data_IF_481472515066
#
_entry.id   IF_481472515066
#
_cell.length_a   1.000
_cell.length_b   1.000
_cell.length_c   1.000
_cell.angle_alpha   90.00
_cell.angle_beta   90.00
_cell.angle_gamma   90.00
#
_symmetry.space_group_name_H-M   'P 1'
#
loop_
_entity.id
_entity.type
_entity.pdbx_description
1 polymer ?
#
# COMPACT_ATOMS: atom_id res chain seq x y z
N UNK A 1 -14.49 -60.93 -15.05
CA UNK A 1 -14.94 -60.12 -16.00
C UNK A 1 -15.12 -58.90 -15.30
N UNK A 2 -14.97 -58.70 -13.96
CA UNK A 2 -14.89 -57.42 -13.07
C UNK A 2 -13.54 -56.25 -13.32
N UNK A 3 -12.41 -57.16 -13.48
CA UNK A 3 -11.11 -56.21 -13.10
C UNK A 3 -11.15 -55.40 -14.68
N UNK A 4 -10.97 -55.36 -15.41
CA UNK A 4 -11.21 -54.98 -17.21
C UNK A 4 -11.51 -53.33 -17.10
N UNK A 5 -13.03 -53.74 -16.39
CA UNK A 5 -13.57 -51.79 -16.73
C UNK A 5 -13.21 -51.21 -15.94
N UNK A 6 -12.81 -51.98 -14.75
CA UNK A 6 -12.11 -50.65 -13.51
C UNK A 6 -10.62 -50.38 -14.39
N UNK A 7 -9.73 -50.68 -14.62
CA UNK A 7 -8.57 -50.34 -15.78
C UNK A 7 -8.90 -49.05 -16.93
N UNK A 8 -10.43 -49.52 -17.39
CA UNK A 8 -10.60 -48.74 -18.53
C UNK A 8 -10.87 -46.99 -18.17
N UNK A 9 -11.36 -46.87 -16.84
CA UNK A 9 -12.27 -45.71 -15.94
C UNK A 9 -11.19 -45.11 -15.80
N UNK A 10 -9.97 -45.92 -14.92
CA UNK A 10 -8.85 -45.05 -14.73
C UNK A 10 -8.20 -44.88 -15.19
N UNK A 11 -7.38 -45.44 -16.34
CA UNK A 11 -6.88 -44.67 -17.31
C UNK A 11 -7.99 -43.47 -18.47
N UNK A 12 -9.17 -43.49 -18.70
CA UNK A 12 -10.26 -42.48 -18.87
C UNK A 12 -9.82 -41.25 -18.11
N UNK A 13 -9.78 -41.56 -16.36
CA UNK A 13 -9.77 -39.96 -15.86
C UNK A 13 -8.11 -40.12 -16.04
N UNK A 14 -7.16 -40.60 -16.08
CA UNK A 14 -6.05 -39.95 -16.07
C UNK A 14 -5.66 -39.77 -17.40
N UNK A 15 -6.24 -39.63 -18.28
CA UNK A 15 -6.05 -39.02 -19.64
C UNK A 15 -6.88 -37.86 -19.95
N UNK A 16 -8.36 -37.80 -19.05
CA UNK A 16 -8.92 -36.62 -18.86
C UNK A 16 -8.15 -35.23 -18.09
N UNK A 17 -7.05 -36.07 -16.97
CA UNK A 17 -6.85 -34.85 -15.93
C UNK A 17 -5.20 -34.49 -16.69
N UNK A 18 -4.91 -35.55 -16.93
CA UNK A 18 -3.47 -35.08 -18.24
C UNK A 18 -4.00 -33.94 -19.07
N UNK A 19 -5.45 -34.35 -19.84
CA UNK A 19 -5.60 -33.28 -21.04
C UNK A 19 -6.07 -32.04 -20.35
N UNK A 20 -6.58 -31.79 -19.26
CA UNK A 20 -7.03 -30.84 -18.26
C UNK A 20 -5.60 -29.98 -18.07
N UNK A 21 -4.66 -31.11 -17.33
CA UNK A 21 -3.44 -30.00 -16.89
C UNK A 21 -2.53 -29.35 -18.21
N UNK A 22 -2.77 -30.16 -18.98
CA UNK A 22 -1.97 -29.99 -20.53
C UNK A 22 -2.56 -28.87 -21.06
N UNK A 23 -4.35 -28.54 -21.12
CA UNK A 23 -4.69 -27.28 -21.46
C UNK A 23 -4.77 -26.04 -20.38
N UNK A 24 -4.46 -26.68 -19.19
CA UNK A 24 -3.89 -24.98 -18.12
C UNK A 24 -2.77 -24.72 -18.59
N UNK A 25 -1.46 -25.64 -18.87
CA UNK A 25 -0.22 -25.60 -19.30
C UNK A 25 -0.58 -24.98 -20.41
N UNK A 26 -0.84 -25.08 -21.18
CA UNK A 26 -0.92 -24.35 -22.70
C UNK A 26 -1.80 -23.29 -22.65
N UNK A 27 -2.71 -22.68 -21.74
CA UNK A 27 -3.00 -21.45 -21.40
C UNK A 27 -2.27 -20.30 -20.69
N UNK A 28 -1.45 -21.37 -20.26
CA UNK A 28 -0.12 -20.35 -19.54
C UNK A 28 0.84 -19.88 -20.62
N UNK A 29 0.74 -20.53 -21.98
CA UNK A 29 2.31 -20.05 -22.42
C UNK A 29 1.32 -19.46 -23.54
N UNK A 30 -0.04 -19.32 -23.75
CA UNK A 30 -0.70 -18.10 -24.80
C UNK A 30 -0.15 -16.93 -24.81
N UNK A 31 1.25 -16.15 -25.64
CA UNK A 31 1.28 -14.86 -25.22
C UNK A 31 -0.33 -14.18 -25.96
N UNK A 32 -0.87 -13.33 -25.25
CA UNK A 32 -2.02 -12.53 -26.10
C UNK A 32 -1.60 -11.56 -27.20
N UNK A 33 -2.13 -11.18 -27.93
CA UNK A 33 -1.64 -10.66 -28.71
C UNK A 33 -1.55 -9.11 -28.52
N UNK A 34 -0.69 -8.27 -28.80
CA UNK A 34 -0.57 -7.09 -28.85
C UNK A 34 -1.90 -6.27 -28.42
N UNK A 35 -2.79 -6.48 -29.23
CA UNK A 35 -4.32 -5.55 -28.82
C UNK A 35 -5.02 -6.61 -28.83
N UNK A 36 -5.25 -7.57 -27.51
CA UNK A 36 -6.47 -8.81 -27.84
C UNK A 36 -7.57 -8.56 -28.62
N UNK A 37 -7.99 -9.55 -29.18
CA UNK A 37 -9.11 -9.93 -29.67
C UNK A 37 -10.52 -9.77 -28.42
N UNK A 38 -11.32 -9.11 -29.26
CA UNK A 38 -12.57 -9.48 -27.79
C UNK A 38 -12.56 -10.86 -27.99
N UNK A 39 -12.59 -12.13 -28.40
CA UNK A 39 -12.63 -13.40 -28.44
C UNK A 39 -11.08 -13.79 -27.34
N UNK A 40 -9.97 -13.34 -27.30
CA UNK A 40 -9.04 -13.65 -26.31
C UNK A 40 -9.59 -13.03 -24.82
N UNK A 41 -9.91 -12.10 -24.72
CA UNK A 41 -10.13 -11.17 -23.80
C UNK A 41 -11.27 -12.25 -22.89
N UNK A 42 -12.09 -12.61 -23.53
CA UNK A 42 -13.61 -13.28 -22.85
C UNK A 42 -13.12 -15.22 -22.78
N UNK A 43 -12.03 -15.68 -23.64
CA UNK A 43 -10.94 -16.47 -22.73
C UNK A 43 -10.37 -16.20 -21.87
N UNK A 44 -9.68 -15.27 -21.77
CA UNK A 44 -9.21 -14.73 -20.35
C UNK A 44 -9.42 -14.33 -18.90
N UNK A 45 -10.76 -14.21 -19.41
CA UNK A 45 -11.84 -13.62 -18.30
C UNK A 45 -12.08 -15.09 -17.46
N UNK A 46 -12.16 -16.36 -18.56
CA UNK A 46 -12.80 -17.58 -18.06
C UNK A 46 -11.72 -17.84 -17.15
N UNK A 47 -10.33 -17.87 -17.34
CA UNK A 47 -9.21 -17.98 -16.54
C UNK A 47 -9.62 -17.31 -14.93
N UNK A 48 -10.07 -16.43 -14.53
CA UNK A 48 -9.96 -15.18 -14.04
C UNK A 48 -11.34 -15.67 -13.20
N UNK A 49 -12.22 -16.59 -13.23
CA UNK A 49 -13.84 -16.63 -13.33
C UNK A 49 -13.96 -17.07 -11.81
N UNK A 50 -12.88 -18.06 -11.23
CA UNK A 50 -13.07 -18.75 -9.88
C UNK A 50 -12.52 -18.05 -9.16
N UNK A 51 -12.47 -18.31 -7.98
CA UNK A 51 -11.72 -17.63 -6.78
C UNK A 51 -9.82 -17.46 -7.25
N UNK A 52 -9.61 -16.66 -6.34
CA UNK A 52 -8.08 -16.25 -6.94
C UNK A 52 -7.53 -17.07 -6.50
N UNK A 53 -7.13 -18.21 -5.53
CA UNK A 53 -6.37 -19.13 -5.54
C UNK A 53 -6.58 -20.51 -6.68
N UNK A 54 -7.60 -20.26 -7.82
CA UNK A 54 -7.71 -21.07 -8.91
C UNK A 54 -6.99 -20.07 -10.17
N UNK A 55 -7.00 -18.91 -10.12
CA UNK A 55 -6.02 -17.93 -11.16
C UNK A 55 -4.87 -18.24 -11.86
N UNK A 56 -4.76 -18.16 -12.81
CA UNK A 56 -3.47 -18.34 -13.50
C UNK A 56 -2.28 -17.74 -12.89
N UNK A 57 -1.00 -18.84 -12.07
CA UNK A 57 0.04 -18.33 -11.21
C UNK A 57 0.40 -17.03 -11.84
N UNK A 58 0.90 -16.40 -11.00
CA UNK A 58 2.01 -15.00 -11.33
C UNK A 58 3.20 -15.52 -11.85
N UNK A 59 4.01 -14.64 -12.87
CA UNK A 59 4.84 -14.98 -12.62
C UNK A 59 6.33 -13.97 -12.01
N UNK A 60 6.44 -14.77 -11.31
CA UNK A 60 7.63 -14.81 -10.22
C UNK A 60 9.01 -14.08 -10.36
N UNK A 61 9.75 -13.51 -9.56
CA UNK A 61 11.28 -13.92 -10.03
C UNK A 61 11.66 -14.11 -8.33
N UNK A 62 13.06 -14.51 -8.53
CA UNK A 62 14.02 -15.30 -7.61
C UNK A 62 13.62 -14.15 -6.15
N UNK A 63 12.95 -14.58 -5.20
CA UNK A 63 13.16 -14.81 -3.96
C UNK A 63 12.21 -13.13 -3.80
N UNK A 64 10.84 -13.28 -4.89
CA UNK A 64 9.70 -13.08 -4.42
C UNK A 64 9.00 -13.45 -2.99
N UNK A 65 8.41 -13.00 -2.73
CA UNK A 65 7.82 -13.53 -1.67
C UNK A 65 6.10 -13.19 -1.55
N UNK A 66 5.50 -14.22 -2.44
CA UNK A 66 4.14 -14.12 -2.69
C UNK A 66 2.64 -14.69 -2.17
N UNK A 67 1.86 -13.90 -1.88
CA UNK A 67 1.08 -14.31 -1.19
C UNK A 67 -0.28 -14.21 -1.93
N UNK A 68 -1.72 -14.58 -2.38
CA UNK A 68 -2.49 -14.92 -3.16
C UNK A 68 -2.88 -13.66 -3.05
N UNK A 69 -3.21 -12.64 -4.18
CA UNK A 69 -4.27 -11.27 -4.10
C UNK A 69 -5.85 -11.87 -3.97
N UNK A 70 -6.22 -11.30 -2.31
CA UNK A 70 -8.02 -11.83 -2.11
C UNK A 70 -8.26 -10.37 -1.59
N UNK A 71 -9.59 -10.67 -1.19
CA UNK A 71 -10.51 -9.67 -0.93
C UNK A 71 -10.14 -9.09 0.39
N UNK A 72 -9.93 -8.15 1.27
CA UNK A 72 -9.77 -7.57 1.99
C UNK A 72 -10.80 -7.98 2.84
N UNK A 73 -10.51 -8.51 4.39
CA UNK A 73 -11.52 -8.84 5.11
C UNK A 73 -11.62 -7.70 5.99
N UNK A 74 -12.84 -6.81 6.00
CA UNK A 74 -12.81 -6.01 6.64
C UNK A 74 -12.89 -6.21 8.16
N UNK A 75 -12.33 -5.00 8.74
CA UNK A 75 -12.16 -5.24 10.28
C UNK A 75 -13.45 -5.42 10.90
N UNK A 76 -14.24 -5.81 12.06
CA UNK A 76 -14.99 -5.72 12.86
C UNK A 76 -15.88 -4.24 13.12
N UNK A 77 -17.23 -3.63 12.87
CA UNK A 77 -17.23 -2.83 13.39
C UNK A 77 -17.18 -2.43 14.98
N UNK A 78 -16.67 -1.30 15.56
CA UNK A 78 -16.49 -0.82 16.85
C UNK A 78 -18.25 -1.42 17.19
N UNK A 79 -18.35 -1.49 18.59
CA UNK A 79 -19.72 -1.67 19.40
C UNK A 79 -19.39 -0.52 20.93
N UNK A 80 -20.33 -0.32 21.64
CA UNK A 80 -19.90 -0.20 23.25
C UNK A 80 -19.16 0.74 23.33
N UNK A 81 -18.18 0.45 24.18
CA UNK A 81 -17.26 1.53 24.84
C UNK A 81 -16.17 1.91 23.62
N UNK A 82 -15.88 1.33 22.61
CA UNK A 82 -15.29 1.31 21.52
C UNK A 82 -15.54 2.20 20.30
N UNK A 83 -17.15 1.73 19.96
CA UNK A 83 -17.70 2.69 19.20
C UNK A 83 -17.83 4.18 19.87
N UNK A 84 -18.09 4.37 20.90
CA UNK A 84 -17.25 5.32 21.75
C UNK A 84 -15.92 6.52 21.35
N UNK A 85 -14.94 5.46 21.67
CA UNK A 85 -13.63 5.99 21.60
C UNK A 85 -13.49 6.34 19.65
N UNK A 86 -13.77 5.43 18.53
CA UNK A 86 -13.89 6.00 17.55
C UNK A 86 -14.51 7.44 16.98
N UNK A 87 -15.59 7.16 17.63
CA UNK A 87 -16.36 8.77 17.69
C UNK A 87 -15.34 10.13 18.42
N UNK A 88 -15.31 9.65 19.36
CA UNK A 88 -14.33 10.97 19.94
C UNK A 88 -12.87 10.90 18.91
N UNK A 89 -12.04 9.86 18.58
CA UNK A 89 -11.03 9.88 17.75
C UNK A 89 -11.13 10.43 16.21
N UNK A 90 -12.04 10.28 15.50
CA UNK A 90 -12.98 11.47 14.90
C UNK A 90 -13.33 12.70 14.84
N UNK A 91 -13.50 12.99 16.09
CA UNK A 91 -13.13 14.45 16.80
C UNK A 91 -12.22 15.18 16.75
N UNK A 92 -11.07 14.39 17.46
CA UNK A 92 -9.64 14.88 17.66
C UNK A 92 -8.94 14.67 16.65
N UNK A 93 -9.16 13.90 15.50
CA UNK A 93 -8.23 14.08 14.10
C UNK A 93 -8.89 15.17 13.25
N UNK A 94 -10.15 15.85 13.74
CA UNK A 94 -10.22 17.15 12.93
C UNK A 94 -10.15 18.29 13.61
N UNK A 95 -9.39 18.53 15.27
CA UNK A 95 -9.28 18.98 16.08
C UNK A 95 -8.19 19.70 15.82
N UNK A 96 -7.88 21.43 15.40
CA UNK A 96 -6.30 21.47 15.75
C UNK A 96 -5.69 22.23 16.77
N UNK A 97 -6.57 22.00 18.15
CA UNK A 97 -6.22 21.88 18.91
C UNK A 97 -5.14 20.92 20.03
N UNK A 98 -5.06 19.95 19.14
CA UNK A 98 -4.01 19.18 18.50
C UNK A 98 -3.17 19.58 18.53
N UNK A 99 -2.39 20.65 17.79
CA UNK A 99 -1.22 21.08 17.06
C UNK A 99 -0.80 22.47 18.24
N UNK A 100 0.33 22.50 18.63
CA UNK A 100 0.82 23.76 19.25
C UNK A 100 0.35 25.15 18.81
N UNK A 101 -0.05 25.43 17.83
CA UNK A 101 -0.37 26.46 17.28
C UNK A 101 -2.28 26.80 17.35
N UNK A 102 -2.43 25.71 17.06
CA UNK A 102 -3.88 25.31 17.29
C UNK A 102 -4.33 25.49 15.87
N UNK A 103 -3.70 25.61 14.94
CA UNK A 103 -4.31 25.96 13.16
C UNK A 103 -4.25 24.56 12.53
N UNK A 104 -3.42 23.41 13.06
CA UNK A 104 -3.60 21.78 11.85
C UNK A 104 -4.27 21.10 12.89
N UNK A 105 -4.71 19.84 11.79
CA UNK A 105 -5.21 19.12 12.32
C UNK A 105 -5.05 17.71 11.75
N UNK A 106 -5.04 16.38 12.04
CA UNK A 106 -4.57 15.33 11.28
C UNK A 106 -5.41 15.49 9.86
N UNK A 107 -6.59 16.05 10.35
CA UNK A 107 -7.36 16.06 8.64
C UNK A 107 -6.43 17.01 7.22
N UNK A 108 -5.51 18.14 7.70
CA UNK A 108 -5.28 19.00 7.30
C UNK A 108 -4.13 18.14 6.21
N UNK A 109 -3.39 17.82 6.84
CA UNK A 109 -2.45 16.54 6.10
C UNK A 109 -3.33 14.93 5.33
N UNK A 110 -4.40 14.56 5.90
CA UNK A 110 -5.64 13.47 5.81
C UNK A 110 -6.54 14.27 5.34
N UNK A 111 -6.78 14.36 4.26
CA UNK A 111 -8.20 14.55 3.44
C UNK A 111 -9.04 13.76 3.36
N UNK A 112 -9.93 13.33 3.51
CA UNK A 112 -11.08 12.09 3.27
C UNK A 112 -11.39 12.52 2.09
N UNK A 113 -11.64 13.35 0.94
CA UNK A 113 -11.60 13.35 0.01
C UNK A 113 -11.12 13.23 -0.85
N UNK A 114 -9.21 13.30 -0.73
CA UNK A 114 -8.37 13.14 -1.33
C UNK A 114 -7.37 11.44 -0.83
N UNK A 115 -8.51 10.72 -0.65
CA UNK A 115 -7.98 9.56 0.03
C UNK A 115 -7.11 9.31 0.88
N UNK A 116 -7.77 10.58 1.86
CA UNK A 116 -6.81 10.59 3.14
C UNK A 116 -5.42 10.89 2.96
N UNK A 117 -4.95 11.35 1.84
CA UNK A 117 -4.13 12.46 2.01
C UNK A 117 -3.80 14.08 1.46
N UNK A 118 -3.23 14.64 1.13
CA UNK A 118 -3.72 15.80 1.01
C UNK A 118 -3.47 16.21 -0.69
N UNK A 119 -3.07 15.74 -1.58
CA UNK A 119 -2.85 15.74 -3.35
C UNK A 119 -1.62 16.54 -3.39
N UNK A 120 -0.50 16.89 -2.26
CA UNK A 120 0.51 17.25 -2.81
C UNK A 120 1.95 16.78 -2.93
N UNK A 121 2.74 16.80 -3.16
CA UNK A 121 4.12 16.07 -3.04
C UNK A 121 4.69 15.58 -1.71
N UNK A 122 4.56 16.91 -0.91
CA UNK A 122 4.81 17.29 0.51
C UNK A 122 4.17 17.82 1.59
N UNK A 123 3.56 17.42 2.73
CA UNK A 123 2.74 18.66 3.14
C UNK A 123 3.42 19.85 4.04
N UNK A 124 2.60 21.05 4.16
CA UNK A 124 2.89 22.08 4.85
C UNK A 124 2.40 21.73 6.33
N UNK A 125 2.90 22.02 7.49
CA UNK A 125 2.20 22.30 8.53
C UNK A 125 3.01 23.39 9.40
N UNK A 126 2.87 23.25 10.54
CA UNK A 126 3.81 24.65 11.59
C UNK A 126 4.74 25.41 11.01
N UNK A 127 4.16 26.56 10.70
CA UNK A 127 4.61 27.93 10.39
C UNK A 127 4.93 27.83 8.95
N UNK A 128 4.39 26.92 7.80
CA UNK A 128 4.49 26.43 6.65
C UNK A 128 5.70 25.58 6.40
N UNK A 129 6.38 25.36 7.33
CA UNK A 129 7.44 24.46 6.81
C UNK A 129 7.09 23.61 6.20
N UNK A 130 7.85 22.86 5.14
CA UNK A 130 7.76 21.63 4.15
C UNK A 130 7.54 20.24 4.61
N UNK A 131 6.95 19.67 4.78
CA UNK A 131 7.43 18.06 5.29
C UNK A 131 8.65 17.42 4.27
N UNK A 132 9.06 16.10 4.91
CA UNK A 132 10.09 15.66 4.17
C UNK A 132 9.54 14.46 3.04
N UNK A 133 8.61 14.18 3.20
CA UNK A 133 8.00 12.93 2.57
C UNK A 133 6.30 13.34 2.14
N UNK A 134 6.01 12.58 1.41
CA UNK A 134 4.19 12.72 1.20
C UNK A 134 3.40 11.65 1.71
N UNK A 135 2.39 12.61 2.53
CA UNK A 135 1.49 12.15 3.27
C UNK A 135 1.07 10.85 2.76
N UNK A 136 0.79 9.70 3.82
CA UNK A 136 0.36 8.75 3.18
C UNK A 136 -0.87 8.21 3.40
N UNK A 137 -1.74 7.93 2.24
CA UNK A 137 -3.33 7.29 2.75
C UNK A 137 -3.34 6.55 3.90
N UNK A 138 -4.40 6.81 4.75
CA UNK A 138 -4.56 6.45 5.72
C UNK A 138 -5.13 4.97 5.12
N UNK A 139 -5.73 4.87 4.48
CA UNK A 139 -6.12 3.34 4.03
C UNK A 139 -5.93 2.32 4.19
N UNK A 140 -5.78 1.29 4.91
CA UNK A 140 -5.45 -0.30 5.37
C UNK A 140 -4.78 0.34 6.31
N UNK A 141 -4.39 1.57 7.13
CA UNK A 141 -3.39 1.66 8.22
C UNK A 141 -3.30 0.80 9.31
N UNK A 142 -4.99 0.25 9.89
CA UNK A 142 -5.07 -0.95 10.55
C UNK A 142 -5.10 -2.29 10.17
N UNK A 143 -4.57 -2.76 9.42
CA UNK A 143 -3.87 -4.16 8.64
C UNK A 143 -2.10 -4.05 8.61
N UNK A 144 -1.63 -3.17 8.93
CA UNK A 144 -0.04 -2.88 8.54
C UNK A 144 0.81 -3.04 10.20
N UNK A 145 1.46 -4.22 10.31
CA UNK A 145 2.45 -4.23 10.62
C UNK A 145 3.84 -3.20 11.50
N UNK A 146 3.81 -2.44 9.94
CA UNK A 146 5.00 -1.56 10.18
C UNK A 146 3.92 0.20 9.35
N UNK A 147 4.58 0.80 9.91
CA UNK A 147 4.19 2.48 9.70
C UNK A 147 5.34 3.40 9.34
N UNK A 148 4.30 4.74 8.57
CA UNK A 148 5.78 5.44 8.00
C UNK A 148 5.97 4.64 6.69
N UNK A 149 6.25 5.33 5.82
CA UNK A 149 7.62 5.13 4.75
C UNK A 149 8.81 4.08 4.96
N UNK A 150 9.41 3.98 5.76
CA UNK A 150 10.61 3.79 6.61
C UNK A 150 9.98 2.64 7.51
N UNK A 151 8.91 2.62 7.90
CA UNK A 151 8.60 0.93 8.95
C UNK A 151 8.96 1.42 10.32
N UNK A 152 8.85 2.91 10.83
CA UNK A 152 9.85 3.17 11.97
C UNK A 152 8.94 3.01 13.08
N UNK A 153 7.61 3.01 12.63
CA UNK A 153 6.64 2.55 13.90
C UNK A 153 6.04 1.29 13.76
N UNK A 154 5.59 0.96 15.04
CA UNK A 154 4.91 -0.58 15.04
C UNK A 154 3.31 -0.88 14.79
N UNK A 155 3.25 0.31 15.42
CA UNK A 155 1.66 1.01 15.68
C UNK A 155 0.91 2.06 15.93
N UNK A 156 -0.39 2.07 15.53
CA UNK A 156 -0.95 3.03 14.85
C UNK A 156 -1.05 4.40 16.05
N UNK A 157 -0.55 4.07 17.58
CA UNK A 157 -0.73 4.87 18.49
C UNK A 157 0.88 5.48 18.56
N UNK A 158 1.77 4.11 18.50
CA UNK A 158 2.92 4.87 18.09
C UNK A 158 3.19 6.04 17.11
N UNK A 159 2.96 5.56 16.06
CA UNK A 159 3.05 6.28 14.82
C UNK A 159 2.62 7.78 14.88
N UNK A 160 0.89 7.98 15.89
CA UNK A 160 0.43 9.02 16.20
C UNK A 160 1.46 10.03 16.94
N UNK A 161 2.47 9.83 17.20
CA UNK A 161 3.29 10.65 18.57
C UNK A 161 4.01 11.40 17.56
N UNK A 162 4.50 10.63 16.20
CA UNK A 162 5.48 11.25 15.64
C UNK A 162 4.74 12.68 14.82
N UNK A 163 3.59 12.54 13.97
CA UNK A 163 3.36 14.08 13.85
C UNK A 163 3.09 14.90 14.84
N UNK A 164 2.34 14.23 15.78
CA UNK A 164 1.92 15.34 17.10
C UNK A 164 3.60 15.85 17.65
N UNK A 165 4.95 15.78 17.40
CA UNK A 165 5.91 15.96 18.00
C UNK A 165 6.80 16.72 17.04
N UNK A 166 6.62 16.36 15.93
CA UNK A 166 7.49 16.71 14.45
C UNK A 166 7.17 18.65 14.29
N UNK A 167 8.53 19.22 14.47
CA UNK A 167 8.40 20.82 14.33
C UNK A 167 7.75 21.04 13.23
N UNK A 168 8.07 20.59 12.23
CA UNK A 168 7.29 20.52 10.70
C UNK A 168 5.72 20.43 10.44
N UNK A 169 5.34 19.49 11.41
CA UNK A 169 3.65 19.27 11.07
C UNK A 169 3.18 19.86 12.53
N UNK A 170 2.58 19.05 13.84
CA UNK A 170 2.14 19.58 14.51
C UNK A 170 2.87 20.58 15.69
N UNK A 171 4.34 20.53 15.77
CA UNK A 171 4.74 20.99 16.72
C UNK A 171 4.82 20.87 17.98
N UNK A 172 4.52 19.80 18.69
CA UNK A 172 4.06 19.93 20.36
C UNK A 172 5.85 19.68 20.61
N UNK A 173 6.35 20.42 21.35
CA UNK A 173 7.51 20.37 22.00
C UNK A 173 7.42 19.79 23.35
N UNK A 174 5.92 19.82 24.20
CA UNK A 174 5.85 18.85 25.16
C UNK A 174 5.01 18.49 24.54
N UNK A 175 4.91 17.09 24.84
CA UNK A 175 3.72 15.86 24.39
C UNK A 175 2.72 15.67 25.03
N UNK A 176 3.07 16.36 26.37
CA UNK A 176 1.99 16.34 28.14
C UNK A 176 1.13 17.75 27.28
N UNK A 177 1.45 18.57 26.84
CA UNK A 177 0.43 19.68 26.54
C UNK A 177 -0.78 19.15 25.68
N UNK A 178 -0.70 18.17 24.72
CA UNK A 178 -1.57 17.80 24.04
C UNK A 178 -2.84 17.16 24.62
N UNK A 179 -2.16 16.33 26.20
CA UNK A 179 -3.40 15.87 26.68
C UNK A 179 -3.81 16.74 27.85
N UNK A 180 -3.51 18.11 27.88
CA UNK A 180 -3.78 19.12 28.75
C UNK A 180 -4.73 19.83 28.31
N UNK A 181 -4.12 19.95 26.97
CA UNK A 181 -5.83 20.84 26.23
C UNK A 181 -6.61 20.38 25.76
N UNK A 182 -7.04 19.30 25.67
CA UNK A 182 -7.72 18.40 25.41
C UNK A 182 -8.44 17.90 26.61
N UNK A 183 -7.93 17.84 28.06
CA UNK A 183 -8.41 17.81 29.16
C UNK A 183 -9.25 19.15 29.93
N UNK A 184 -8.72 20.04 28.98
CA UNK A 184 -9.09 21.52 29.09
C UNK A 184 -10.80 21.88 28.12
N UNK A 185 -11.00 20.65 27.77
CA UNK A 185 -12.42 20.55 26.91
C UNK A 185 -13.03 19.77 27.50
N UNK A 186 -14.01 20.63 28.48
CA UNK A 186 -15.30 19.87 29.32
C UNK A 186 -15.48 18.87 28.76
N UNK A 187 -16.09 18.40 27.28
CA UNK A 187 -17.03 17.61 26.64
C UNK A 187 -15.66 16.41 26.34
N UNK A 188 -14.82 16.90 25.82
CA UNK A 188 -13.82 15.51 25.97
C UNK A 188 -13.17 15.16 26.89
N UNK A 189 -12.68 15.90 28.44
CA UNK A 189 -13.10 15.20 29.53
C UNK A 189 -13.85 14.46 30.01
N UNK A 190 -15.07 14.73 29.72
CA UNK A 190 -16.08 14.17 30.51
C UNK A 190 -16.53 12.77 29.51
N UNK A 191 -16.30 12.97 28.20
CA UNK A 191 -16.74 11.68 27.65
C UNK A 191 -14.78 11.03 27.77
N UNK A 192 -13.78 11.11 27.59
CA UNK A 192 -12.85 10.08 28.27
C UNK A 192 -13.29 9.43 29.66
N UNK A 193 -13.53 10.26 30.79
CA UNK A 193 -14.09 9.57 32.21
C UNK A 193 -15.04 8.46 31.84
N UNK A 194 -16.10 8.86 30.72
CA UNK A 194 -16.90 7.80 30.92
C UNK A 194 -16.24 6.66 30.17
N UNK A 195 -15.36 6.45 29.32
CA UNK A 195 -15.06 5.34 28.58
C UNK A 195 -13.98 4.83 29.28
N UNK A 196 -12.83 5.43 30.41
CA UNK A 196 -11.61 4.96 30.75
C UNK A 196 -11.80 5.11 32.57
N UNK A 197 -13.17 5.87 33.28
CA UNK A 197 -13.46 5.56 34.41
C UNK A 197 -12.58 6.25 35.39
N UNK A 198 -11.50 6.90 34.51
CA UNK A 198 -10.82 8.00 35.15
C UNK A 198 -11.10 9.27 35.11
N UNK A 199 -10.65 10.47 35.67
CA UNK A 199 -11.15 11.89 35.57
C UNK A 199 -10.09 12.61 35.15
N UNK A 200 -8.91 11.83 34.63
CA UNK A 200 -7.29 12.65 33.67
C UNK A 200 -7.64 12.22 32.42
N UNK A 201 -6.91 12.66 31.37
CA UNK A 201 -6.63 12.64 29.96
C UNK A 201 -5.49 12.30 29.66
N UNK A 202 -5.06 11.14 30.10
CA UNK A 202 -3.71 11.21 29.12
C UNK A 202 -2.85 10.76 28.13
N UNK A 203 -2.46 10.99 27.89
CA UNK A 203 -1.43 11.20 26.15
C UNK A 203 -2.13 9.82 25.32
N UNK A 204 -1.35 8.73 26.13
CA UNK A 204 -2.17 7.49 25.68
C UNK A 204 -3.60 7.49 25.12
N UNK A 205 -4.64 8.36 26.20
CA UNK A 205 -6.15 8.29 25.73
C UNK A 205 -6.35 8.68 24.46
N UNK A 206 -5.63 9.99 24.10
CA UNK A 206 -5.41 10.81 22.80
C UNK A 206 -5.16 9.84 21.41
N UNK A 207 -4.02 9.58 21.81
CA UNK A 207 -3.42 8.63 21.04
C UNK A 207 -4.08 7.13 20.26
N UNK A 208 -5.15 6.74 21.23
CA UNK A 208 -5.83 5.50 21.06
C UNK A 208 -7.32 5.75 20.97
N UNK A 209 -7.77 6.72 21.21
CA UNK A 209 -8.35 7.19 20.37
C UNK A 209 -8.60 7.64 19.00
N UNK A 210 -7.07 7.99 18.56
CA UNK A 210 -6.83 8.64 17.34
C UNK A 210 -6.99 6.88 16.53
N UNK A 211 -5.97 6.52 17.36
CA UNK A 211 -5.81 4.80 16.33
C UNK A 211 -6.73 3.77 16.21
N UNK A 212 -8.05 4.22 17.21
CA UNK A 212 -9.20 3.38 17.06
C UNK A 212 -9.81 4.34 15.78
N UNK A 213 -10.25 5.79 15.54
CA UNK A 213 -11.16 5.75 14.50
C UNK A 213 -9.93 5.57 12.53
N UNK A 214 -8.67 5.63 12.99
CA UNK A 214 -7.67 5.22 11.92
C UNK A 214 -8.11 3.75 11.43
N UNK A 215 -8.47 3.13 12.54
CA UNK A 215 -9.08 1.60 12.26
C UNK A 215 -10.24 1.10 11.22
N UNK A 216 -10.92 2.47 11.63
CA UNK A 216 -12.49 1.70 10.49
C UNK A 216 -11.99 2.50 9.55
N UNK A 217 -11.26 3.46 8.90
CA UNK A 217 -10.79 4.10 7.69
C UNK A 217 -11.70 3.16 6.15
N UNK A 218 -10.99 1.91 6.65
CA UNK A 218 -10.84 1.25 5.17
C UNK A 218 -12.40 0.60 4.57
N UNK A 219 -12.27 0.25 3.71
CA UNK A 219 -13.79 -0.06 2.70
C UNK A 219 -13.41 -0.78 1.17
N UNK A 220 -14.37 -1.59 0.90
CA UNK A 220 -14.38 -2.66 0.33
C UNK A 220 -14.01 -1.90 -1.49
N UNK A 221 -13.34 -2.44 -2.35
CA UNK A 221 -12.99 -1.53 -3.29
C UNK A 221 -13.56 -2.85 -4.80
N UNK A 222 -13.72 -2.41 -5.96
CA UNK A 222 -14.16 -3.24 -6.90
C UNK A 222 -13.52 -4.52 -7.01
N UNK A 223 -12.29 -4.53 -6.87
CA UNK A 223 -11.54 -5.48 -7.12
C UNK A 223 -12.01 -6.46 -5.82
N UNK A 224 -12.05 -6.03 -4.78
CA UNK A 224 -12.18 -7.02 -3.88
C UNK A 224 -13.39 -8.22 -3.83
N UNK A 225 -14.36 -6.91 -4.76
CA UNK A 225 -15.92 -7.86 -5.18
C UNK A 225 -15.58 -8.85 -5.58
N UNK A 226 -14.35 -8.91 -7.13
CA UNK A 226 -14.71 -9.73 -8.29
C UNK A 226 -14.04 -10.62 -7.57
N UNK A 227 -13.06 -10.21 -6.77
CA UNK A 227 -12.16 -11.60 -6.08
C UNK A 227 -13.30 -12.64 -5.17
N UNK A 228 -14.08 -11.53 -4.72
CA UNK A 228 -14.95 -12.11 -3.85
C UNK A 228 -16.64 -13.16 -4.81
N UNK A 229 -16.08 -13.09 -6.58
CA UNK A 229 -17.01 -13.90 -7.26
C UNK A 229 -17.76 -12.54 -8.08
N UNK A 230 -17.71 -11.58 -7.56
CA UNK A 230 -18.66 -10.95 -8.38
C UNK A 230 -17.94 -10.49 -10.09
N UNK A 231 -18.40 -11.09 -11.23
CA UNK A 231 -17.27 -11.82 -12.19
C UNK A 231 -18.04 -9.74 -12.55
N UNK A 232 -19.03 -9.27 -12.57
CA UNK A 232 -19.16 -8.16 -13.19
C UNK A 232 -18.68 -6.58 -12.50
N UNK A 233 -18.17 -6.94 -11.74
CA UNK A 233 -17.22 -5.73 -11.28
C UNK A 233 -15.67 -5.09 -11.77
N UNK A 234 -15.40 -5.99 -12.71
CA UNK A 234 -14.29 -5.85 -13.43
C UNK A 234 -15.02 -6.04 -15.15
N UNK A 235 -14.41 -5.09 -15.91
CA UNK A 235 -14.48 -5.04 -16.88
C UNK A 235 -13.47 -6.09 -17.92
N UNK A 236 -13.93 -7.11 -18.98
CA UNK A 236 -12.55 -7.33 -19.73
C UNK A 236 -11.26 -6.62 -19.73
N UNK A 237 -11.09 -5.63 -19.99
CA UNK A 237 -10.03 -4.40 -19.79
C UNK A 237 -9.12 -4.53 -18.61
N UNK A 238 -10.14 -4.27 -17.56
CA UNK A 238 -9.46 -4.58 -15.85
C UNK A 238 -9.02 -6.01 -16.08
N UNK A 239 -9.68 -7.03 -16.60
CA UNK A 239 -9.05 -8.20 -16.33
C UNK A 239 -7.91 -8.45 -16.68
N UNK A 240 -7.66 -8.00 -17.75
CA UNK A 240 -6.54 -8.12 -18.85
C UNK A 240 -5.88 -7.03 -17.98
N UNK A 241 -5.98 -6.11 -17.53
CA UNK A 241 -4.58 -5.52 -16.87
C UNK A 241 -4.28 -6.14 -14.84
N UNK A 242 -5.40 -6.97 -14.50
CA UNK A 242 -4.87 -7.62 -13.66
C UNK A 242 -4.17 -8.86 -13.83
N UNK A 243 -4.34 -9.51 -15.39
CA UNK A 243 -3.20 -10.15 -15.79
C UNK A 243 -1.78 -9.44 -16.23
N UNK A 244 -1.86 -8.65 -16.39
CA UNK A 244 -0.39 -7.79 -16.80
C UNK A 244 0.58 -7.73 -15.65
N UNK A 245 -0.59 -7.27 -14.94
CA UNK A 245 0.02 -7.02 -13.47
C UNK A 245 0.78 -8.29 -12.77
N UNK A 246 -0.34 -9.59 -12.80
CA UNK A 246 0.46 -10.62 -12.24
C UNK A 246 1.44 -11.05 -13.00
N UNK A 247 1.55 -11.01 -14.54
CA UNK A 247 2.69 -11.27 -15.34
C UNK A 247 3.62 -10.91 -15.90
N UNK A 248 3.24 -9.92 -17.25
CA UNK A 248 4.51 -9.45 -17.84
C UNK A 248 5.05 -7.89 -17.14
N UNK A 249 4.06 -7.50 -16.20
CA UNK A 249 4.43 -6.26 -16.01
C UNK A 249 5.10 -6.33 -14.18
N UNK A 250 5.13 -7.69 -13.70
CA UNK A 250 5.82 -8.05 -12.55
C UNK A 250 5.18 -7.53 -11.51
N UNK A 251 4.37 -6.54 -11.44
CA UNK A 251 4.05 -5.77 -10.03
C UNK A 251 3.69 -6.56 -8.88
N UNK A 252 3.50 -7.93 -9.26
CA UNK A 252 2.65 -8.92 -8.29
C UNK A 252 4.26 -9.26 -7.62
N UNK A 253 5.46 -9.18 -7.71
CA UNK A 253 6.47 -9.73 -7.34
C UNK A 253 6.67 -8.86 -5.81
N UNK A 254 5.98 -7.72 -5.53
CA UNK A 254 6.13 -6.83 -4.47
C UNK A 254 4.47 -6.51 -4.16
N UNK A 255 3.70 -6.31 -5.22
CA UNK A 255 2.33 -5.99 -4.67
C UNK A 255 1.18 -7.33 -4.87
N UNK A 256 1.01 -7.88 -3.58
CA UNK A 256 0.68 -8.92 -3.83
C UNK A 256 -0.07 -9.15 -2.19
N UNK A 257 -1.17 -10.69 -2.00
CA UNK A 257 -1.76 -10.45 -0.69
C UNK A 257 -3.15 -9.68 -0.67
N UNK A 258 -3.85 -9.88 0.23
CA UNK A 258 -4.87 -9.39 0.59
C UNK A 258 -4.59 -7.33 0.70
N UNK A 259 -3.51 -6.94 1.15
CA UNK A 259 -3.17 -5.91 1.04
C UNK A 259 -2.38 -4.97 -0.01
N UNK A 260 -2.03 -6.23 -1.46
CA UNK A 260 -1.55 -5.39 -2.43
C UNK A 260 0.26 -5.37 -2.07
N UNK A 261 0.31 -5.93 -1.11
CA UNK A 261 1.57 -5.29 -0.86
C UNK A 261 2.37 -6.36 0.26
N UNK A 262 3.59 -6.64 -0.01
CA UNK A 262 4.25 -7.59 0.79
C UNK A 262 4.85 -7.36 2.03
N UNK A 263 4.82 -5.73 2.35
CA UNK A 263 4.92 -5.16 3.77
C UNK A 263 6.46 -5.07 3.69
N UNK A 264 7.40 -5.18 2.99
CA UNK A 264 8.76 -5.39 2.82
C UNK A 264 9.24 -4.10 2.56
N UNK A 265 10.89 -3.90 2.00
CA UNK A 265 11.09 -2.99 2.44
C UNK A 265 12.24 -2.92 1.06
N UNK A 266 12.15 -2.47 0.41
CA UNK A 266 12.35 -2.21 -1.06
C UNK A 266 13.50 -0.99 -1.63
N UNK A 267 14.46 -1.05 -2.54
CA UNK A 267 15.17 -0.07 -3.06
C UNK A 267 14.68 0.38 -4.38
N UNK A 268 14.00 1.29 -4.88
CA UNK A 268 13.52 1.32 -6.34
C UNK A 268 13.86 2.39 -6.80
N UNK A 269 14.96 2.44 -6.31
CA UNK A 269 15.80 4.23 -6.90
C UNK A 269 15.96 5.67 -7.16
N UNK A 270 15.10 5.76 -5.80
CA UNK A 270 14.60 7.19 -5.65
C UNK A 270 15.26 7.44 -4.08
N UNK A 271 16.09 7.41 -3.53
CA UNK A 271 16.77 8.09 -2.65
C UNK A 271 17.09 9.16 -2.56
N UNK A 272 17.49 9.68 -3.85
CA UNK A 272 18.49 10.87 -4.20
C UNK A 272 19.58 11.17 -3.99
N UNK A 273 20.58 9.97 -3.40
CA UNK A 273 21.70 10.15 -2.85
C UNK A 273 22.85 10.89 -3.57
N UNK A 274 23.21 11.93 -2.36
CA UNK A 274 24.18 12.59 -2.93
C UNK A 274 23.57 14.19 -3.40
N UNK A 275 21.98 14.13 -3.39
CA UNK A 275 21.26 15.14 -4.08
C UNK A 275 20.71 15.79 -2.89
N UNK A 276 20.48 17.32 -3.22
CA UNK A 276 19.09 18.13 -2.40
C UNK A 276 18.15 17.42 -1.93
N UNK A 277 17.26 16.75 -2.20
CA UNK A 277 15.93 15.70 -2.03
C UNK A 277 16.74 14.37 -1.70
N UNK A 278 17.77 14.36 -0.62
CA UNK A 278 18.18 12.96 -0.42
C UNK A 278 17.72 12.62 0.60
N UNK A 279 17.19 11.15 0.89
CA UNK A 279 16.39 10.39 1.67
C UNK A 279 16.47 8.75 1.63
N UNK A 280 17.55 8.46 2.41
CA UNK A 280 17.86 7.10 2.86
C UNK A 280 16.77 5.80 3.19
N UNK A 281 15.85 6.52 3.33
CA UNK A 281 14.75 5.70 3.97
C UNK A 281 14.83 4.63 4.87
N UNK A 282 14.81 3.41 4.94
CA UNK A 282 14.93 2.35 6.09
C UNK A 282 16.45 2.60 6.53
N UNK A 283 17.11 2.94 6.41
CA UNK A 283 18.36 3.44 6.74
C UNK A 283 18.32 4.17 7.99
N UNK A 284 17.60 5.37 7.58
CA UNK A 284 17.57 6.52 9.10
C UNK A 284 17.42 5.87 10.47
N UNK A 285 16.24 4.39 10.12
CA UNK A 285 15.88 3.57 11.30
C UNK A 285 16.84 2.44 11.96
N UNK A 286 17.54 2.04 10.83
CA UNK A 286 18.13 0.69 11.34
C UNK A 286 20.16 1.09 11.44
N UNK A 287 20.47 2.29 10.71
CA UNK A 287 21.52 2.50 10.88
C UNK A 287 22.48 1.57 9.80
N UNK A 288 21.78 0.52 8.88
CA UNK A 288 22.51 -0.69 8.49
C UNK A 288 22.51 0.03 6.80
N UNK A 289 23.77 0.56 6.30
CA UNK A 289 23.87 0.36 5.35
C UNK A 289 23.07 0.08 4.27
N UNK A 290 22.70 -1.47 4.17
CA UNK A 290 21.89 -2.32 3.16
C UNK A 290 20.91 -1.75 2.81
N UNK A 291 20.28 -0.72 4.44
CA UNK A 291 18.40 -0.58 3.76
C UNK A 291 18.73 0.65 3.54
N UNK A 292 19.83 1.51 2.59
CA UNK A 292 20.31 2.85 2.32
C UNK A 292 18.95 2.81 0.96
N UNK A 293 18.09 3.72 0.53
CA UNK A 293 17.15 4.30 -0.02
C UNK A 293 16.04 2.64 0.49
N UNK A 294 16.01 2.27 0.94
CA UNK A 294 14.91 1.47 0.92
C UNK A 294 13.89 1.63 1.63
N UNK A 295 12.79 1.85 1.10
CA UNK A 295 11.44 2.16 1.77
C UNK A 295 10.15 1.17 1.30
N UNK A 296 9.12 0.92 2.50
CA UNK A 296 8.37 -0.08 2.84
C UNK A 296 7.41 -0.27 1.53
N UNK A 297 7.17 -0.93 0.52
CA UNK A 297 6.44 -1.64 -0.28
C UNK A 297 4.73 -0.83 0.32
N UNK A 298 4.38 0.75 -0.23
CA UNK A 298 2.80 0.85 -0.20
C UNK A 298 1.59 -0.26 -0.68
N UNK A 299 0.92 0.09 0.10
CA UNK A 299 -0.56 -0.33 -0.27
C UNK A 299 -0.81 -0.04 -1.84
N UNK A 300 -1.29 -0.64 -2.45
CA UNK A 300 -2.14 0.10 -3.94
C UNK A 300 -3.72 -0.06 -3.64
N UNK A 301 -4.13 -0.77 -2.38
CA UNK A 301 -5.92 -0.28 -2.50
C UNK A 301 -5.81 1.53 -2.47
N UNK A 302 -6.90 1.72 -3.23
CA UNK A 302 -7.40 2.84 -3.20
C UNK A 302 -6.46 3.51 -4.05
N UNK A 303 -5.31 3.31 -4.75
CA UNK A 303 -4.26 3.68 -5.17
C UNK A 303 -4.96 4.99 -6.19
N UNK A 304 -6.13 4.58 -6.93
CA UNK A 304 -6.27 5.67 -7.90
C UNK A 304 -7.09 7.35 -7.59
N UNK A 305 -6.98 7.31 -5.71
CA UNK A 305 -7.44 8.57 -5.31
C UNK A 305 -6.29 8.78 -4.40
N UNK A 306 -5.16 8.59 -4.36
CA UNK A 306 -4.01 8.70 -3.58
C UNK A 306 -2.80 9.38 -4.21
N UNK A 307 -2.77 9.80 -5.22
CA UNK A 307 -1.62 10.92 -5.80
C UNK A 307 -1.50 12.61 -5.41
N UNK A 308 -0.19 12.45 -5.55
CA UNK A 308 1.15 12.06 -6.20
C UNK A 308 1.43 10.60 -5.56
N UNK A 309 2.59 10.29 -6.01
CA UNK A 309 2.91 8.86 -6.04
C UNK A 309 4.37 8.93 -5.53
N UNK A 310 5.15 8.01 -4.70
CA UNK A 310 6.24 7.93 -4.48
C UNK A 310 6.09 8.59 -3.13
N UNK A 311 7.33 8.03 -2.27
CA UNK A 311 7.49 8.84 -0.89
C UNK A 311 7.81 10.63 -0.48
N UNK A 312 8.24 10.61 -2.07
CA UNK A 312 8.43 12.05 -2.24
C UNK A 312 7.43 12.46 -3.12
N UNK A 313 5.93 11.80 -3.44
CA UNK A 313 4.99 12.83 -3.96
C UNK A 313 5.83 13.16 -5.68
N UNK A 314 6.68 12.55 -6.25
CA UNK A 314 7.12 13.06 -7.61
C UNK A 314 6.29 12.95 -8.70
N UNK A 315 5.98 11.53 -8.49
CA UNK A 315 4.85 10.94 -9.93
C UNK A 315 3.44 11.24 -9.80
N UNK A 316 3.11 12.46 -10.51
CA UNK A 316 1.67 13.09 -9.96
C UNK A 316 1.11 11.79 -10.72
N UNK A 317 0.48 11.04 -11.23
CA UNK A 317 -0.05 10.29 -12.17
C UNK A 317 -0.19 8.44 -12.01
N UNK A 318 -0.87 7.65 -12.13
CA UNK A 318 -0.67 6.19 -12.79
C UNK A 318 -0.20 5.43 -13.82
N UNK A 319 -0.51 6.64 -14.77
CA UNK A 319 0.44 6.30 -16.40
C UNK A 319 2.02 6.63 -15.64
N UNK A 320 2.42 7.93 -15.19
CA UNK A 320 3.86 7.61 -14.61
C UNK A 320 4.12 6.96 -13.86
N UNK A 321 3.62 6.63 -12.68
CA UNK A 321 3.92 5.32 -11.94
C UNK A 321 4.19 3.66 -12.88
N UNK A 322 3.37 3.58 -14.05
CA UNK A 322 3.77 2.54 -14.92
C UNK A 322 4.72 2.58 -15.29
N UNK A 323 5.01 4.33 -16.62
CA UNK A 323 6.33 4.27 -16.87
C UNK A 323 7.57 4.23 -16.14
N UNK A 324 7.37 4.27 -14.81
CA UNK A 324 8.79 4.42 -13.60
C UNK A 324 9.26 3.22 -13.64
N UNK A 325 8.12 2.42 -13.67
CA UNK A 325 8.97 0.94 -13.29
C UNK A 325 8.61 0.17 -14.51
N UNK A 326 8.31 0.34 -15.85
CA UNK A 326 8.89 -0.48 -17.09
C UNK A 326 10.11 0.38 -17.00
N UNK A 327 10.67 1.34 -16.87
CA UNK A 327 11.87 1.90 -16.68
C UNK A 327 12.56 0.61 -16.29
N UNK A 328 12.39 0.01 -15.13
CA UNK A 328 13.08 -0.52 -14.09
C UNK A 328 13.83 0.34 -12.81
N UNK A 329 12.46 1.48 -12.16
CA UNK A 329 12.91 2.39 -11.33
C UNK A 329 13.91 3.08 -11.72
N UNK A 330 13.92 4.17 -10.49
CA UNK A 330 15.35 4.94 -10.61
C UNK A 330 16.66 4.89 -10.67
N UNK A 331 17.56 5.42 -10.55
CA UNK A 331 19.19 5.31 -10.61
C UNK A 331 19.69 6.28 -10.03
N UNK A 332 20.83 5.70 -8.79
CA UNK A 332 21.70 6.96 -8.19
C UNK A 332 22.87 7.12 -9.13
N UNK A 333 23.12 8.44 -9.47
CA UNK A 333 24.01 8.21 -10.85
C UNK A 333 25.58 7.92 -9.82
N UNK A 334 26.46 7.65 -10.48
CA UNK A 334 27.91 7.25 -10.65
C UNK A 334 28.94 8.72 -10.46
N UNK A 335 28.41 9.77 -10.58
CA UNK A 335 28.87 11.01 -10.12
C UNK A 335 28.93 11.19 -8.71
N UNK A 336 27.79 10.59 -8.40
CA UNK A 336 27.69 11.18 -6.87
C UNK A 336 28.51 9.63 -6.04
N UNK A 337 29.57 9.60 -6.31
CA UNK A 337 30.04 7.93 -5.46
C UNK A 337 30.97 9.16 -4.72
N UNK A 338 30.55 8.41 -3.22
CA UNK A 338 31.29 8.83 -2.25
C UNK A 338 32.10 7.93 -1.53
N UNK A 339 33.18 8.30 -0.65
CA UNK A 339 34.69 7.73 -0.54
C UNK A 339 34.06 7.56 0.90
N UNK A 340 35.48 7.07 2.21
CA UNK A 340 34.89 7.01 3.33
C UNK A 340 33.63 6.07 3.89
N UNK A 341 32.95 6.88 4.95
CA UNK A 341 31.51 6.28 5.72
C UNK A 341 30.63 6.07 4.94
N UNK A 342 30.56 7.29 3.90
CA UNK A 342 29.66 7.20 3.22
C UNK A 342 29.52 5.88 1.86
N UNK A 343 30.81 5.38 1.59
CA UNK A 343 31.05 4.88 0.30
C UNK A 343 29.84 3.30 0.43
N UNK A 344 29.70 2.60 1.97
CA UNK A 344 28.60 2.01 1.91
C UNK A 344 27.24 1.73 1.61
N UNK A 345 26.87 3.60 1.77
CA UNK A 345 25.35 3.75 1.47
C UNK A 345 25.41 4.25 0.04
N UNK A 346 26.28 4.81 -0.12
CA UNK A 346 26.23 4.80 -1.90
C UNK A 346 26.53 3.41 -2.87
N UNK A 347 26.81 2.43 -2.32
CA UNK A 347 26.62 1.09 -3.37
C UNK A 347 25.60 -0.03 -2.33
N UNK A 348 24.83 0.59 -1.70
CA UNK A 348 23.26 -0.17 -1.27
C UNK A 348 22.45 1.03 -2.11
N UNK A 349 22.42 2.06 -1.80
CA UNK A 349 21.52 3.12 -3.06
C UNK A 349 21.31 2.90 -4.18
N UNK A 350 22.87 2.80 -4.69
CA UNK A 350 22.24 2.51 -6.01
C UNK A 350 21.91 0.97 -6.58
N UNK A 351 21.68 0.24 -5.76
CA UNK A 351 21.39 -0.95 -6.04
C UNK A 351 19.70 -1.47 -6.12
N UNK A 352 19.12 -1.38 -7.13
CA UNK A 352 17.77 -1.84 -6.70
C UNK A 352 17.27 -2.99 -6.27
N UNK A 353 16.64 -3.46 -6.23
CA UNK A 353 15.84 -4.72 -5.37
C UNK A 353 15.87 -5.76 -6.47
N UNK A 354 16.39 -6.98 -6.33
CA UNK A 354 16.27 -7.66 -7.28
C UNK A 354 15.15 -8.16 -8.22
N UNK A 355 13.50 -7.75 -7.58
CA UNK A 355 12.35 -7.71 -7.63
C UNK A 355 11.95 -6.75 -8.72
N UNK A 356 12.99 -5.82 -8.80
CA UNK A 356 12.67 -4.57 -9.65
C UNK A 356 13.18 -5.18 -11.22
N UNK A 357 12.56 -5.03 -12.29
CA UNK A 357 12.94 -5.46 -13.58
C UNK A 357 12.01 -4.78 -14.87
N UNK A 358 12.94 -4.03 -15.63
CA UNK A 358 12.53 -3.44 -16.71
C UNK A 358 11.29 -4.40 -17.20
N UNK A 359 10.32 -4.21 -17.88
CA UNK A 359 9.61 -4.47 -18.84
C UNK A 359 9.13 -3.21 -19.95
N UNK A 360 8.09 -3.87 -20.62
CA UNK A 360 8.10 -2.93 -22.07
C UNK A 360 6.20 -3.27 -22.13
N UNK A 361 5.32 -2.56 -22.44
CA UNK A 361 4.30 -2.27 -22.54
C UNK A 361 3.98 -2.22 -23.84
N UNK A 362 2.84 -2.18 -24.73
CA UNK A 362 2.03 -1.53 -25.68
C UNK A 362 1.06 -0.65 -24.93
N UNK A 363 0.72 0.87 -25.98
CA UNK A 363 -0.08 1.64 -25.44
C UNK A 363 -1.44 0.77 -24.79
N UNK A 364 -2.02 0.08 -25.62
CA UNK A 364 -3.29 -1.02 -25.02
C UNK A 364 -3.35 -1.50 -23.78
N UNK A 365 -2.05 -2.26 -23.73
CA UNK A 365 -1.48 -2.83 -22.22
C UNK A 365 -1.00 -1.87 -21.17
N UNK A 366 -0.62 -0.81 -21.33
CA UNK A 366 -0.63 -0.16 -20.26
C UNK A 366 -1.73 0.88 -20.15
N UNK A 367 -3.37 1.12 -20.91
CA UNK A 367 -3.94 1.64 -20.82
C UNK A 367 -4.66 0.20 -19.85
N UNK A 368 -4.67 -1.11 -20.14
CA UNK A 368 -5.48 -1.70 -19.50
C UNK A 368 -5.30 -2.11 -18.04
N UNK A 369 -3.35 -1.83 -17.91
CA UNK A 369 -2.83 -2.32 -16.57
C UNK A 369 -3.45 -0.90 -15.62
N UNK A 370 -3.37 0.43 -16.25
CA UNK A 370 -3.91 1.43 -15.30
C UNK A 370 -5.56 1.33 -14.86
N UNK A 371 -6.27 1.07 -15.99
CA UNK A 371 -7.68 0.50 -15.98
C UNK A 371 -7.65 -0.46 -14.47
N UNK A 372 -6.96 -1.49 -14.73
CA UNK A 372 -6.86 -2.62 -13.35
C UNK A 372 -6.56 -1.58 -12.07
N UNK A 373 -5.10 -0.96 -12.11
CA UNK A 373 -5.19 -0.13 -10.83
C UNK A 373 -6.32 1.27 -10.70
N UNK A 374 -7.21 1.11 -10.97
CA UNK A 374 -7.99 2.07 -10.77
C UNK A 374 -9.37 1.26 -10.18
N UNK A 375 -9.17 -0.34 -9.89
CA UNK A 375 -9.82 -0.80 -9.38
C UNK A 375 -9.54 -1.17 -7.66
N UNK A 376 -8.76 -1.26 -7.55
CA UNK A 376 -8.02 -1.33 -6.70
C UNK A 376 -8.22 -0.39 -5.45
#
# INVERSE_FOLDING_TARGET
MKSAGRAVVLAAVAALAIAVVGSLMRADRRQLSDVPTPGELKELRKLYAGTPATWPRPRLLPGANFTEMAPLRLLPRPEGKEQKLVQLGAELFNDPRLSASGHFACQSCHNRRLGWGDGLPTSFGHGRAEGRRNAPSLFTVGYKDALFWDGRAATLEEQALGPLGDAREMANAEMADVAQRVAGVTTYRARFSAITGRDDVQLSDVVNALAAFQRTLERQTRFDRFAAGDQKALSDEEVFGLHLFRTKAGCANCHNGPLLSDGKVHNIGLSFFGRKMEDLGRYGVTGNPIDAGGFRTPTLRHVSVTAPYMHNGIIPNLRGAVGFYEGGGGRVREERREEGDRAPLFEAARQNSPQLRPFKLTAPERAALVAFLNTL
#
